data_IF_504235675361
#
_entry.id   IF_504235675361
#
_cell.length_a   1.000
_cell.length_b   1.000
_cell.length_c   1.000
_cell.angle_alpha   90.00
_cell.angle_beta   90.00
_cell.angle_gamma   90.00
#
_symmetry.space_group_name_H-M   'P 1'
#
loop_
_entity.id
_entity.type
_entity.pdbx_description
1 polymer ?
#
# COMPACT_ATOMS: atom_id res chain seq x y z
N UNK A 1 28.96 9.93 66.75
CA UNK A 1 29.45 11.27 66.16
C UNK A 1 30.22 10.20 64.38
N UNK A 2 29.81 10.54 63.66
CA UNK A 2 30.20 9.70 61.93
C UNK A 2 29.65 10.31 61.10
N UNK A 3 30.59 11.29 60.35
CA UNK A 3 31.01 11.58 58.70
C UNK A 3 30.11 11.93 58.02
N UNK A 4 29.39 13.34 57.90
CA UNK A 4 29.11 14.25 56.73
C UNK A 4 29.78 13.33 55.78
N UNK A 5 29.59 12.90 54.53
CA UNK A 5 30.31 12.70 53.26
C UNK A 5 29.25 13.33 52.12
N UNK A 6 29.75 14.34 51.54
CA UNK A 6 29.77 15.47 50.11
C UNK A 6 28.79 14.44 49.26
N UNK A 7 27.87 14.99 48.74
CA UNK A 7 26.72 15.24 47.94
C UNK A 7 27.40 15.32 46.34
N UNK A 8 28.22 14.16 45.97
CA UNK A 8 29.21 13.93 44.46
C UNK A 8 28.04 14.40 43.38
N UNK A 9 27.76 15.42 42.56
CA UNK A 9 26.92 15.68 41.64
C UNK A 9 27.21 14.93 40.70
N UNK A 10 26.20 13.39 40.29
CA UNK A 10 26.22 12.84 38.79
C UNK A 10 26.04 13.76 38.01
N UNK A 11 27.27 14.05 36.72
CA UNK A 11 27.12 14.18 35.49
C UNK A 11 25.91 13.72 34.91
N UNK A 12 25.02 14.59 34.07
CA UNK A 12 24.18 14.26 33.13
C UNK A 12 24.68 13.29 32.05
N UNK A 13 25.14 12.49 31.63
CA UNK A 13 25.57 11.44 30.53
C UNK A 13 24.43 11.25 29.01
N UNK A 14 24.90 11.66 28.13
CA UNK A 14 24.65 11.92 26.38
C UNK A 14 23.47 11.17 25.96
N UNK A 15 22.88 11.14 25.53
CA UNK A 15 21.63 10.74 23.98
C UNK A 15 22.39 9.05 24.25
N UNK A 16 21.48 8.33 25.27
CA UNK A 16 21.22 6.93 24.85
C UNK A 16 19.82 7.59 23.88
N UNK A 17 20.38 7.08 22.60
CA UNK A 17 19.18 6.86 21.79
C UNK A 17 17.87 5.60 22.66
N UNK A 18 17.33 5.45 22.87
CA UNK A 18 16.12 4.36 23.29
C UNK A 18 16.49 3.26 21.95
N UNK A 19 16.46 2.46 22.31
CA UNK A 19 17.11 0.77 21.30
C UNK A 19 16.02 0.77 20.38
N UNK A 20 16.86 1.04 19.50
CA UNK A 20 15.59 1.11 18.38
C UNK A 20 14.77 -0.53 18.67
N UNK A 21 13.16 -0.05 18.71
CA UNK A 21 12.38 -1.32 19.39
C UNK A 21 12.32 -2.16 17.71
N UNK A 22 12.97 -3.29 17.50
CA UNK A 22 13.66 -4.26 16.55
C UNK A 22 11.55 -4.78 16.39
N UNK A 23 10.96 -4.63 15.39
CA UNK A 23 9.41 -5.18 14.93
C UNK A 23 9.31 -6.17 15.12
N UNK A 24 8.23 -7.18 15.52
CA UNK A 24 7.92 -8.26 15.81
C UNK A 24 8.92 -9.32 14.41
N UNK A 25 8.65 -8.96 13.82
CA UNK A 25 9.26 -9.84 12.58
C UNK A 25 10.85 -10.44 12.46
N UNK A 26 10.87 -9.24 13.02
CA UNK A 26 13.12 -9.78 13.77
C UNK A 26 13.05 -10.53 14.31
N UNK A 27 12.06 -10.53 15.36
CA UNK A 27 12.33 -11.39 16.63
C UNK A 27 11.66 -12.74 15.97
N UNK A 28 10.88 -12.71 14.77
CA UNK A 28 10.20 -14.05 14.73
C UNK A 28 10.09 -13.85 12.92
N UNK A 29 11.35 -14.50 12.44
CA UNK A 29 11.42 -14.46 10.88
C UNK A 29 10.00 -15.34 10.49
N UNK A 30 9.07 -14.91 9.73
CA UNK A 30 8.06 -16.26 9.06
C UNK A 30 9.30 -17.17 8.34
N UNK A 31 8.59 -18.34 8.82
CA UNK A 31 8.97 -19.71 7.92
C UNK A 31 8.70 -19.95 6.67
N UNK A 32 9.76 -18.84 5.93
CA UNK A 32 9.24 -19.11 4.47
C UNK A 32 9.39 -20.27 3.89
N UNK A 33 8.72 -20.88 3.04
CA UNK A 33 9.17 -22.26 2.13
C UNK A 33 10.84 -22.10 1.55
N UNK A 34 11.19 -22.92 1.74
CA UNK A 34 12.35 -22.99 0.65
C UNK A 34 11.74 -23.20 -1.16
N UNK A 35 12.55 -21.89 -1.54
CA UNK A 35 12.13 -21.60 -2.79
C UNK A 35 13.15 -22.53 -3.50
N UNK A 36 14.29 -22.91 -3.05
CA UNK A 36 15.20 -23.70 -4.10
C UNK A 36 14.64 -25.40 -3.86
N UNK A 37 13.78 -25.26 -3.32
CA UNK A 37 13.29 -27.22 -3.28
C UNK A 37 12.51 -27.17 -4.78
N UNK A 38 12.58 -28.46 -5.65
CA UNK A 38 12.07 -28.30 -7.07
C UNK A 38 10.62 -28.42 -6.62
N UNK A 39 9.82 -28.89 -5.61
CA UNK A 39 8.65 -28.65 -5.33
C UNK A 39 8.24 -27.15 -5.06
N UNK A 40 8.82 -26.77 -4.44
CA UNK A 40 8.28 -24.78 -4.39
C UNK A 40 8.58 -24.48 -6.20
N UNK A 41 9.29 -24.76 -7.14
CA UNK A 41 9.44 -24.34 -8.18
C UNK A 41 8.25 -24.64 -8.96
N UNK A 42 8.02 -26.04 -8.75
CA UNK A 42 6.54 -26.53 -9.64
C UNK A 42 5.52 -25.88 -9.22
N UNK A 43 5.67 -25.02 -7.42
CA UNK A 43 4.32 -24.90 -7.28
C UNK A 43 4.18 -23.45 -7.53
N UNK A 44 5.62 -22.91 -8.13
CA UNK A 44 5.79 -21.26 -8.36
C UNK A 44 5.25 -21.43 -9.93
N UNK A 45 5.80 -22.25 -11.02
CA UNK A 45 5.17 -22.66 -12.23
C UNK A 45 3.96 -22.62 -11.99
N UNK A 46 3.35 -23.29 -12.15
CA UNK A 46 1.62 -23.49 -11.54
C UNK A 46 1.01 -22.08 -11.31
N UNK A 47 1.70 -21.42 -9.98
CA UNK A 47 0.77 -20.24 -9.70
C UNK A 47 1.21 -19.23 -10.86
N UNK A 48 2.16 -19.23 -11.64
CA UNK A 48 2.74 -18.09 -12.96
C UNK A 48 1.60 -18.61 -14.12
N UNK A 49 1.29 -19.92 -14.37
CA UNK A 49 0.26 -19.91 -15.37
C UNK A 49 -1.07 -19.55 -15.23
N UNK A 50 -1.31 -19.99 -14.05
CA UNK A 50 -2.75 -19.70 -13.29
C UNK A 50 -3.06 -18.39 -13.32
N UNK A 51 -2.24 -17.61 -13.28
CA UNK A 51 -2.29 -16.14 -13.59
C UNK A 51 -1.97 -15.74 -14.95
N UNK A 52 -1.10 -16.29 -15.77
CA UNK A 52 -1.32 -15.81 -17.04
C UNK A 52 -2.96 -16.65 -17.87
N UNK A 53 -3.10 -17.59 -17.42
CA UNK A 53 -4.44 -17.99 -18.32
C UNK A 53 -6.04 -17.16 -17.43
N UNK A 54 -5.38 -16.25 -16.75
CA UNK A 54 -6.64 -15.38 -16.14
C UNK A 54 -7.74 -16.67 -14.79
N UNK A 55 -6.79 -17.54 -14.31
CA UNK A 55 -7.43 -18.63 -13.42
C UNK A 55 -7.13 -18.11 -12.14
N UNK A 56 -6.30 -17.24 -12.00
CA UNK A 56 -5.89 -16.94 -10.75
C UNK A 56 -7.33 -16.59 -9.34
N UNK A 57 -6.89 -16.99 -8.55
CA UNK A 57 -7.78 -17.34 -7.13
C UNK A 57 -7.08 -15.72 -6.22
N UNK A 58 -7.91 -15.70 -5.60
CA UNK A 58 -8.06 -14.73 -4.79
C UNK A 58 -6.00 -14.35 -3.60
N UNK A 59 -6.12 -15.73 -3.55
CA UNK A 59 -4.76 -16.40 -2.50
C UNK A 59 -3.84 -16.76 -3.45
N UNK A 60 -4.04 -16.46 -4.76
CA UNK A 60 -2.44 -16.43 -5.57
C UNK A 60 -2.09 -15.17 -5.68
N UNK A 61 -2.60 -13.58 -5.19
CA UNK A 61 -1.70 -12.52 -5.16
C UNK A 61 -0.55 -12.43 -3.89
N UNK A 62 -0.74 -12.90 -3.29
CA UNK A 62 0.27 -12.97 -2.25
C UNK A 62 1.53 -13.81 -2.17
N UNK A 63 1.39 -14.79 -3.73
CA UNK A 63 2.50 -15.67 -4.13
C UNK A 63 2.77 -15.13 -5.16
N UNK A 64 2.47 -14.33 -5.39
CA UNK A 64 2.45 -13.86 -7.11
C UNK A 64 4.08 -12.70 -7.43
N UNK A 65 4.04 -12.09 -6.81
CA UNK A 65 5.33 -10.84 -6.78
C UNK A 65 6.66 -12.04 -6.78
N UNK A 66 6.81 -12.72 -5.40
CA UNK A 66 7.64 -13.28 -4.86
C UNK A 66 7.87 -14.37 -6.44
N UNK A 67 7.20 -15.03 -6.71
CA UNK A 67 7.43 -16.28 -7.52
C UNK A 67 7.58 -15.45 -8.58
N UNK A 68 7.31 -14.08 -9.64
CA UNK A 68 7.50 -13.76 -10.69
C UNK A 68 8.90 -13.06 -10.45
N UNK A 69 9.03 -12.72 -9.13
CA UNK A 69 10.78 -12.26 -8.71
C UNK A 69 11.75 -13.66 -8.88
N UNK A 70 11.45 -14.44 -8.18
CA UNK A 70 12.29 -15.56 -8.50
C UNK A 70 12.33 -16.06 -9.11
N UNK A 71 11.57 -16.35 -10.77
CA UNK A 71 11.56 -16.72 -11.91
C UNK A 71 12.35 -15.57 -12.84
N UNK A 72 12.46 -14.38 -12.36
CA UNK A 72 12.78 -13.66 -13.22
C UNK A 72 14.28 -13.54 -12.97
N UNK A 73 14.89 -13.60 -11.37
CA UNK A 73 15.91 -13.47 -11.27
C UNK A 73 16.71 -14.85 -11.59
N UNK A 74 15.93 -16.28 -11.95
CA UNK A 74 16.54 -17.21 -12.36
C UNK A 74 16.52 -17.31 -14.01
N UNK A 75 16.24 -16.61 -14.56
CA UNK A 75 15.80 -16.47 -16.06
C UNK A 75 17.36 -15.78 -16.36
N UNK A 76 17.68 -14.71 -15.71
CA UNK A 76 18.27 -13.33 -15.96
C UNK A 76 19.80 -14.21 -15.41
N UNK A 77 19.62 -15.29 -14.40
CA UNK A 77 21.17 -15.68 -13.62
C UNK A 77 21.55 -16.65 -14.79
N UNK A 78 20.35 -17.31 -15.52
CA UNK A 78 21.05 -18.56 -16.63
C UNK A 78 21.20 -18.02 -17.91
N UNK A 79 20.97 -16.82 -18.15
CA UNK A 79 21.20 -15.82 -19.48
C UNK A 79 20.02 -16.00 -20.13
N UNK A 80 18.81 -16.46 -20.05
CA UNK A 80 17.30 -17.23 -20.59
C UNK A 80 16.62 -16.00 -21.16
N UNK A 81 15.76 -16.12 -21.92
CA UNK A 81 15.14 -15.17 -22.53
C UNK A 81 14.32 -14.81 -21.54
N UNK A 82 13.60 -13.20 -21.10
CA UNK A 82 12.79 -13.01 -20.21
C UNK A 82 11.23 -12.83 -21.04
N UNK A 83 10.43 -13.50 -20.64
CA UNK A 83 8.94 -13.52 -20.83
C UNK A 83 8.34 -11.91 -20.87
N UNK A 84 7.98 -11.69 -21.79
CA UNK A 84 7.62 -9.98 -22.18
C UNK A 84 6.56 -10.03 -20.85
N UNK A 85 5.51 -10.43 -21.11
CA UNK A 85 4.50 -10.69 -19.47
C UNK A 85 5.27 -10.06 -18.16
N UNK A 86 6.20 -10.95 -18.32
CA UNK A 86 6.87 -11.14 -16.99
C UNK A 86 8.01 -9.27 -16.78
N UNK A 87 7.96 -8.82 -17.58
CA UNK A 87 8.82 -7.65 -17.66
C UNK A 87 7.42 -7.05 -17.36
N UNK A 88 6.54 -6.86 -18.08
CA UNK A 88 5.12 -5.86 -17.93
C UNK A 88 4.47 -5.90 -16.54
N UNK A 89 4.87 -7.16 -16.03
CA UNK A 89 4.23 -7.34 -14.64
C UNK A 89 5.37 -6.62 -13.55
N UNK A 90 6.53 -6.77 -13.52
CA UNK A 90 7.43 -5.96 -12.73
C UNK A 90 7.62 -4.78 -13.07
N UNK A 91 7.62 -4.14 -14.67
CA UNK A 91 7.10 -2.68 -14.75
C UNK A 91 6.29 -1.79 -13.96
N UNK A 92 5.37 -2.66 -13.63
CA UNK A 92 3.99 -2.06 -12.56
C UNK A 92 4.24 -1.74 -11.29
N UNK A 93 4.91 -2.70 -10.87
CA UNK A 93 5.04 -2.45 -9.15
C UNK A 93 6.42 -1.57 -9.40
N UNK A 94 7.77 -1.49 -10.48
CA UNK A 94 8.58 -0.70 -9.74
C UNK A 94 8.01 0.80 -10.54
N UNK A 95 7.47 0.92 -11.49
CA UNK A 95 6.91 2.04 -11.80
C UNK A 95 6.53 2.71 -10.29
N UNK A 96 5.64 1.88 -9.23
CA UNK A 96 5.42 2.35 -8.01
C UNK A 96 6.27 2.61 -7.42
N UNK A 97 7.68 2.33 -7.62
CA UNK A 97 8.76 2.46 -6.58
C UNK A 97 9.30 3.87 -7.05
N UNK A 98 9.53 3.89 -8.16
CA UNK A 98 10.14 4.60 -8.85
C UNK A 98 9.26 6.24 -8.82
N UNK A 99 7.51 6.23 -8.12
CA UNK A 99 7.22 7.04 -7.68
C UNK A 99 7.17 7.42 -6.68
N UNK A 100 7.94 7.11 -5.87
CA UNK A 100 8.09 7.27 -4.61
C UNK A 100 7.98 6.04 -3.44
N UNK A 101 6.70 5.18 -3.81
CA UNK A 101 6.39 3.87 -2.78
C UNK A 101 7.48 3.28 -2.71
N UNK A 102 6.87 3.11 -1.21
CA UNK A 102 7.78 1.90 -0.65
C UNK A 102 8.04 0.37 -1.42
N UNK A 103 9.50 0.40 -1.49
CA UNK A 103 9.58 -1.62 -2.09
C UNK A 103 8.45 -2.39 -1.46
N UNK A 104 8.40 -2.25 -0.15
CA UNK A 104 7.40 -3.22 0.23
C UNK A 104 6.00 -3.23 0.31
N UNK A 105 5.49 -1.92 -0.26
CA UNK A 105 3.96 -1.15 -0.65
C UNK A 105 3.76 -1.79 -2.02
N UNK A 106 4.76 -1.77 -2.84
CA UNK A 106 4.44 -2.05 -4.07
C UNK A 106 4.85 -3.59 -4.31
N UNK A 107 5.11 -4.66 -4.02
CA UNK A 107 5.88 -5.81 -3.83
C UNK A 107 4.90 -6.55 -2.31
N UNK A 108 3.64 -7.41 -3.07
CA UNK A 108 3.32 -8.19 -1.85
C UNK A 108 4.39 -9.42 -1.87
N UNK A 109 5.11 -9.10 -0.31
CA UNK A 109 5.99 -10.46 -0.11
C UNK A 109 4.92 -10.76 1.35
N UNK A 110 4.97 -12.60 1.37
CA UNK A 110 4.61 -13.45 2.19
C UNK A 110 4.79 -13.19 3.47
N UNK A 111 4.30 -13.44 4.72
CA UNK A 111 4.80 -13.23 6.25
C UNK A 111 4.73 -11.85 6.70
N UNK A 112 4.75 -11.15 5.77
CA UNK A 112 3.48 -9.61 6.15
C UNK A 112 2.33 -9.75 7.03
N UNK A 113 2.13 -9.50 8.24
CA UNK A 113 0.65 -9.64 8.89
C UNK A 113 0.66 -8.19 8.15
N UNK A 114 -1.03 -7.89 6.96
CA UNK A 114 -1.05 -6.27 7.14
C UNK A 114 -0.95 -5.78 8.67
N UNK A 115 -0.34 -4.44 7.83
CA UNK A 115 -0.37 -3.34 9.13
C UNK A 115 -1.21 -3.47 10.16
N UNK A 116 -1.11 -3.62 11.27
CA UNK A 116 -2.07 -3.23 12.47
C UNK A 116 -2.96 -2.15 12.16
N UNK A 117 -4.14 -2.23 11.41
CA UNK A 117 -4.77 -0.40 10.90
C UNK A 117 -4.99 -0.83 9.51
N UNK A 118 -4.27 -1.49 8.54
CA UNK A 118 -4.89 -1.68 7.29
C UNK A 118 -5.81 -1.77 6.81
N UNK A 119 -6.84 -1.51 6.35
CA UNK A 119 -8.02 -1.18 6.14
C UNK A 119 -8.37 -2.24 5.23
N UNK A 120 -7.66 -3.32 4.55
CA UNK A 120 -7.92 -4.06 3.58
C UNK A 120 -7.51 -3.18 2.27
N UNK A 121 -7.23 -2.19 2.37
CA UNK A 121 -6.90 -1.64 1.21
C UNK A 121 -5.02 -1.04 1.07
N UNK A 122 -5.14 -0.92 -0.10
CA UNK A 122 -3.88 -1.20 -1.26
C UNK A 122 -3.02 0.36 0.04
N UNK A 123 -1.69 0.79 -0.18
CA UNK A 123 -1.11 1.99 0.72
C UNK A 123 -1.45 2.90 -0.20
N UNK A 124 -0.96 2.58 -1.67
CA UNK A 124 -1.52 3.81 -2.56
C UNK A 124 -3.28 4.48 -2.40
N UNK A 125 -4.32 3.66 -2.48
CA UNK A 125 -5.40 3.88 -2.22
C UNK A 125 -5.89 4.75 -1.11
N UNK A 126 -5.02 4.11 0.16
CA UNK A 126 -5.09 4.90 1.52
C UNK A 126 -4.51 6.25 1.59
N UNK A 127 -3.11 6.55 0.85
CA UNK A 127 -2.79 7.66 0.53
C UNK A 127 -3.51 8.12 -0.50
N UNK A 128 -3.76 7.93 -1.57
CA UNK A 128 -4.93 9.33 -2.54
C UNK A 128 -6.20 8.83 -1.62
N UNK A 129 -6.75 8.16 -0.37
CA UNK A 129 -7.96 8.89 -0.06
C UNK A 129 -7.64 9.44 1.24
N UNK A 130 -6.61 9.61 1.66
CA UNK A 130 -5.56 10.72 2.73
C UNK A 130 -5.94 11.91 2.24
N UNK A 131 -5.28 12.06 0.36
CA UNK A 131 -5.09 13.41 -0.19
C UNK A 131 -6.43 13.99 -0.33
N UNK A 132 -7.25 13.16 -1.21
CA UNK A 132 -9.23 13.25 -0.97
C UNK A 132 -9.88 14.06 0.20
N UNK A 133 -9.50 13.57 1.14
CA UNK A 133 -10.06 13.88 2.55
C UNK A 133 -9.56 14.97 2.84
N UNK A 134 -8.23 15.85 2.93
CA UNK A 134 -7.38 16.78 2.81
C UNK A 134 -8.15 17.91 2.16
N UNK A 135 -8.43 17.89 1.00
CA UNK A 135 -8.79 18.45 -0.17
C UNK A 135 -10.56 19.01 0.33
N UNK A 136 -10.82 17.82 0.58
CA UNK A 136 -12.68 17.65 1.40
C UNK A 136 -12.65 18.76 1.70
N UNK A 137 -11.62 18.87 3.41
CA UNK A 137 -12.03 19.70 4.67
C UNK A 137 -11.08 21.12 4.53
N UNK A 138 -10.50 21.30 3.18
CA UNK A 138 -10.51 22.35 2.62
C UNK A 138 -11.64 23.23 1.51
N UNK A 139 -11.72 22.19 1.17
CA UNK A 139 -13.52 23.13 0.52
C UNK A 139 -14.46 23.35 1.09
N UNK A 140 -14.59 22.38 2.10
CA UNK A 140 -15.61 22.34 3.44
C UNK A 140 -15.42 23.50 4.11
N UNK A 141 -14.49 24.15 4.05
CA UNK A 141 -14.07 25.55 4.86
C UNK A 141 -14.41 26.58 4.09
N UNK A 142 -14.49 26.22 2.80
CA UNK A 142 -14.68 27.63 1.79
C UNK A 142 -13.88 27.69 0.95
N UNK A 143 -13.04 27.05 0.81
CA UNK A 143 -11.89 27.33 -0.34
C UNK A 143 -12.49 26.97 -1.85
N UNK A 144 -11.65 27.47 -2.98
CA UNK A 144 -11.89 27.61 -3.78
C UNK A 144 -10.94 25.81 -4.23
N UNK A 145 -11.69 24.36 -5.05
CA UNK A 145 -11.45 23.18 -4.89
C UNK A 145 -10.21 23.19 -5.86
N UNK A 146 -9.62 24.44 -6.59
CA UNK A 146 -8.51 24.51 -7.45
C UNK A 146 -7.32 24.93 -6.76
N UNK A 147 -7.77 25.88 -5.82
CA UNK A 147 -6.59 26.51 -4.24
C UNK A 147 -6.32 25.32 -2.71
N UNK A 148 -7.34 24.76 -3.13
CA UNK A 148 -7.25 23.84 -2.28
C UNK A 148 -5.91 22.63 -2.30
N UNK A 149 -6.70 22.13 -3.95
CA UNK A 149 -5.53 21.13 -4.42
C UNK A 149 -3.99 21.70 -4.57
N UNK A 150 -3.77 22.78 -5.12
CA UNK A 150 -2.25 23.45 -5.29
C UNK A 150 -2.03 23.62 -3.97
N UNK A 151 -2.50 23.87 -2.54
CA UNK A 151 -2.19 23.89 -0.97
C UNK A 151 -2.04 22.54 -0.44
N UNK A 152 -2.73 21.49 -0.77
CA UNK A 152 -2.33 20.11 -0.86
C UNK A 152 -1.15 19.69 -1.37
N UNK A 153 -1.29 20.02 -2.89
CA UNK A 153 0.02 19.54 -3.09
C UNK A 153 1.20 19.56 -2.76
N UNK A 154 1.40 21.12 -1.94
CA UNK A 154 2.82 21.94 -1.96
C UNK A 154 2.70 21.18 -0.12
N UNK A 155 1.65 20.68 0.53
CA UNK A 155 1.69 20.42 1.96
C UNK A 155 1.94 18.41 1.81
N UNK A 156 1.67 17.76 1.00
CA UNK A 156 2.06 16.98 0.83
C UNK A 156 3.23 16.07 -0.15
N UNK A 157 3.86 16.85 -0.11
CA UNK A 157 4.71 16.78 -1.38
C UNK A 157 4.94 16.29 -2.88
N UNK A 158 3.62 16.38 -3.50
CA UNK A 158 3.39 15.79 -4.89
C UNK A 158 2.76 16.69 -5.98
N UNK A 159 2.44 16.63 -7.32
CA UNK A 159 1.89 16.90 -8.29
C UNK A 159 0.74 17.22 -8.23
N UNK A 160 0.05 18.62 -8.96
CA UNK A 160 -1.11 18.89 -8.43
C UNK A 160 -1.80 17.87 -9.48
N UNK A 161 -1.75 17.09 -10.34
CA UNK A 161 -2.44 16.13 -10.84
C UNK A 161 -2.55 15.30 -10.17
N UNK A 162 -1.35 14.23 -9.69
CA UNK A 162 -1.56 13.64 -8.06
C UNK A 162 -2.81 13.59 -7.40
N UNK A 163 -2.68 15.07 -6.77
CA UNK A 163 -4.23 15.69 -6.22
C UNK A 163 -5.04 15.50 -6.50
N UNK A 164 -5.40 16.11 -7.68
CA UNK A 164 -6.55 16.09 -8.76
C UNK A 164 -6.95 14.93 -9.02
N UNK A 165 -5.87 13.70 -9.50
CA UNK A 165 -6.75 12.51 -9.71
C UNK A 165 -7.06 11.91 -8.71
N UNK A 166 -6.45 11.80 -7.30
CA UNK A 166 -7.32 11.43 -5.75
C UNK A 166 -8.55 11.88 -5.85
N UNK A 167 -8.62 12.72 -6.13
CA UNK A 167 -9.73 14.02 -5.22
C UNK A 167 -10.92 13.59 -5.98
N UNK A 168 -10.73 13.41 -7.42
CA UNK A 168 -11.50 13.34 -8.27
C UNK A 168 -12.27 11.48 -8.14
N UNK A 169 -11.46 10.56 -7.83
CA UNK A 169 -11.60 8.98 -7.65
C UNK A 169 -12.11 8.95 -6.60
N UNK A 170 -12.11 9.68 -5.54
CA UNK A 170 -12.75 8.99 -4.26
C UNK A 170 -14.11 10.62 -3.66
N UNK A 171 -14.06 11.76 -4.49
CA UNK A 171 -15.10 12.37 -4.30
C UNK A 171 -16.66 11.78 -3.98
N UNK A 172 -17.35 11.15 -4.91
CA UNK A 172 -18.28 10.50 -5.08
C UNK A 172 -18.46 9.88 -3.87
N UNK A 173 -17.54 9.15 -3.10
CA UNK A 173 -17.61 8.39 -1.53
C UNK A 173 -17.75 9.48 -0.69
N UNK A 174 -16.76 10.78 -0.50
CA UNK A 174 -16.67 11.44 0.52
C UNK A 174 -17.96 12.71 0.61
N UNK A 175 -18.14 12.77 -1.01
CA UNK A 175 -19.46 13.94 -0.96
C UNK A 175 -20.52 13.22 -1.69
N UNK A 176 -21.13 11.90 -1.56
CA UNK A 176 -22.43 11.57 -2.14
C UNK A 176 -23.46 12.57 -2.75
N UNK A 177 -23.21 12.57 -3.95
CA UNK A 177 -24.55 13.88 -3.72
C UNK A 177 -25.99 13.37 -3.17
N UNK A 178 -26.07 14.62 -2.48
CA UNK A 178 -27.68 14.08 -1.82
C UNK A 178 -28.69 13.61 -3.18
N UNK A 179 -29.05 12.72 -2.92
CA UNK A 179 -30.35 12.17 -3.84
C UNK A 179 -31.38 14.01 -3.63
N UNK A 180 -31.38 14.52 -4.70
CA UNK A 180 -32.35 15.45 -5.33
C UNK A 180 -33.65 14.59 -4.87
N UNK A 181 -34.54 14.47 -3.76
CA UNK A 181 -36.04 14.42 -3.86
C UNK A 181 -36.88 15.37 -5.21
N UNK A 182 -37.15 14.72 -5.56
CA UNK A 182 -37.97 15.36 -7.22
C UNK A 182 -39.05 15.64 -5.82
N UNK A 183 -40.20 16.90 -6.55
CA UNK A 183 -41.89 17.26 -6.16
C UNK A 183 -42.38 16.26 -5.79
N UNK A 184 -43.00 15.41 -6.62
CA UNK A 184 -43.37 13.74 -5.96
C UNK A 184 -43.10 12.77 -5.09
N UNK A 185 -41.57 13.48 -4.48
CA UNK A 185 -41.43 12.81 -3.47
C UNK A 185 -40.39 10.96 -3.70
N UNK A 186 -40.21 10.90 -5.14
CA UNK A 186 -39.10 10.12 -5.68
C UNK A 186 -37.67 10.44 -5.70
N UNK A 187 -37.33 9.83 -4.77
CA UNK A 187 -35.56 9.75 -5.02
C UNK A 187 -35.03 9.44 -6.45
N UNK A 188 -34.42 10.48 -7.17
CA UNK A 188 -33.60 9.97 -8.19
C UNK A 188 -32.15 10.03 -7.48
N UNK A 189 -32.01 9.26 -6.63
CA UNK A 189 -30.50 8.46 -6.34
C UNK A 189 -30.09 6.89 -7.68
N UNK A 190 -28.84 7.09 -8.05
CA UNK A 190 -28.21 6.27 -9.03
C UNK A 190 -28.40 5.07 -8.23
N UNK A 191 -29.15 4.03 -8.68
CA UNK A 191 -29.25 2.50 -7.97
C UNK A 191 -28.23 2.49 -7.95
N UNK A 192 -27.61 2.05 -6.75
CA UNK A 192 -26.32 1.00 -6.46
C UNK A 192 -26.55 -0.06 -6.98
N UNK A 193 -26.50 -0.63 -7.94
CA UNK A 193 -26.80 -2.31 -7.94
C UNK A 193 -25.34 -2.93 -7.16
N UNK A 194 -25.77 -3.13 -6.30
CA UNK A 194 -25.25 -4.65 -5.68
C UNK A 194 -25.12 -5.70 -6.37
N UNK A 195 -24.23 -5.98 -7.21
CA UNK A 195 -24.24 -6.97 -7.90
C UNK A 195 -23.48 -8.15 -6.58
N UNK A 196 -24.73 -8.63 -5.75
CA UNK A 196 -24.25 -9.78 -5.19
C UNK A 196 -23.93 -10.80 -6.41
N UNK A 197 -22.37 -10.98 -6.13
CA UNK A 197 -21.82 -12.38 -6.26
C UNK A 197 -22.27 -13.76 -5.56
N UNK A 198 -23.06 -14.38 -6.03
CA UNK A 198 -23.21 -15.28 -5.52
C UNK A 198 -22.27 -16.64 -5.20
N UNK A 199 -22.66 -17.22 -3.97
CA UNK A 199 -21.57 -18.34 -3.47
C UNK A 199 -21.05 -19.34 -4.73
#
# INVERSE_FOLDING_TARGET
MTGKASKRGAKKRAGANPPVQMREFEWNPPVYPDLTTEEARAGEDALLERVRSDESQPGDVVHFHPAIINRFCDFALDGREIEHWMLEALADSLLGVLKGGEWHDEFDLPGRAPQPGSTGWHPRDEKEFNIALTVAARVMRKERVTSAMHAVAAEMSCSFETVRAAYYKWRPIIAPKRSTRNADGSISGRKFRMTSRKP
#
